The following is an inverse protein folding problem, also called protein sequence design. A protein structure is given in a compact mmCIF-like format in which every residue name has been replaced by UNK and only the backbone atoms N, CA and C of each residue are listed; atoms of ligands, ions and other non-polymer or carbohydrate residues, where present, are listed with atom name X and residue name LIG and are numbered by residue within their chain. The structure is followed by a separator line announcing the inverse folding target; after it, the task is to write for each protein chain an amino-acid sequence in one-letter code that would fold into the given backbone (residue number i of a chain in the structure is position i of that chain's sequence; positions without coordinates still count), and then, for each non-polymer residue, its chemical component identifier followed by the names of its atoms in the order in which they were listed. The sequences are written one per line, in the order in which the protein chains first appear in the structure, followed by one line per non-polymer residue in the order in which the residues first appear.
data_IF_101234603799
#
_entry.id   IF_101234603799
#
_cell.length_a   1.000
_cell.length_b   1.000
_cell.length_c   1.000
_cell.angle_alpha   90.00
_cell.angle_beta   90.00
_cell.angle_gamma   90.00
#
_symmetry.space_group_name_H-M   'P 1'
#
loop_
_entity.id
_entity.type
_entity.pdbx_description
1 polymer ?
#
# COMPACT_ATOMS: atom_id res chain seq x y z
N UNK A 1 18.93 -0.72 -25.50
CA UNK A 1 18.39 -1.89 -24.53
C UNK A 1 18.50 -1.75 -23.35
N UNK A 2 17.54 -1.65 -22.61
CA UNK A 2 17.51 -1.90 -20.93
C UNK A 2 17.71 -3.18 -20.76
N UNK A 3 18.49 -4.20 -20.56
CA UNK A 3 18.55 -5.17 -20.87
C UNK A 3 17.80 -5.80 -18.91
N UNK A 4 18.23 -5.04 -17.87
CA UNK A 4 17.83 -5.16 -16.66
C UNK A 4 16.70 -5.31 -16.52
N UNK A 5 16.04 -3.91 -17.12
CA UNK A 5 13.82 -4.11 -17.07
C UNK A 5 13.69 -5.08 -17.66
N UNK A 6 14.20 -5.63 -19.01
CA UNK A 6 13.55 -7.06 -19.61
C UNK A 6 13.74 -8.37 -18.87
N UNK A 7 14.95 -8.85 -18.06
CA UNK A 7 15.20 -9.64 -17.13
C UNK A 7 13.97 -9.28 -15.93
N UNK A 8 14.32 -8.33 -15.29
CA UNK A 8 13.42 -7.82 -13.96
C UNK A 8 11.95 -8.16 -14.68
N UNK A 9 11.06 -8.30 -15.76
CA UNK A 9 10.13 -8.45 -15.91
C UNK A 9 9.73 -9.71 -16.19
N UNK A 10 10.43 -10.28 -17.00
CA UNK A 10 10.72 -11.82 -17.20
C UNK A 10 10.78 -12.67 -16.13
N UNK A 11 11.12 -12.35 -15.01
CA UNK A 11 11.61 -12.68 -13.64
C UNK A 11 10.10 -13.03 -13.30
N UNK A 12 9.51 -11.54 -12.68
CA UNK A 12 8.27 -11.82 -12.40
C UNK A 12 7.18 -12.39 -12.82
N UNK A 13 7.47 -12.39 -14.29
CA UNK A 13 6.46 -13.33 -14.92
C UNK A 13 6.67 -14.83 -14.60
N UNK A 14 7.76 -15.44 -15.12
CA UNK A 14 8.24 -16.66 -14.07
C UNK A 14 7.68 -17.05 -12.75
N UNK A 15 7.87 -16.07 -11.88
CA UNK A 15 7.57 -15.96 -10.50
C UNK A 15 6.05 -16.06 -10.31
N UNK A 16 5.26 -15.83 -11.06
CA UNK A 16 3.47 -15.86 -10.63
C UNK A 16 3.22 -14.75 -11.40
N UNK A 17 3.80 -13.38 -11.38
CA UNK A 17 3.33 -12.23 -12.30
C UNK A 17 2.52 -11.36 -11.27
N UNK A 18 3.35 -12.12 -9.67
CA UNK A 18 2.76 -11.18 -8.74
C UNK A 18 3.34 -9.80 -8.27
N UNK A 19 3.88 -8.96 -8.83
CA UNK A 19 4.53 -7.68 -9.30
C UNK A 19 3.40 -7.28 -10.34
N UNK A 20 3.55 -7.90 -11.44
CA UNK A 20 2.88 -7.45 -12.90
C UNK A 20 1.39 -7.42 -12.44
N UNK A 21 0.46 -8.09 -12.07
CA UNK A 21 -0.70 -8.21 -11.94
C UNK A 21 -1.01 -6.14 -10.82
N UNK A 22 -0.35 -6.67 -10.06
CA UNK A 22 -0.60 -4.97 -9.32
C UNK A 22 0.22 -4.13 -10.23
N UNK A 23 0.75 -4.02 -10.93
CA UNK A 23 0.97 -2.63 -11.69
C UNK A 23 -0.13 -2.42 -13.02
N UNK A 24 -0.28 -3.76 -13.34
CA UNK A 24 -1.70 -3.61 -14.73
C UNK A 24 -3.11 -3.31 -14.02
N UNK A 25 -3.18 -3.45 -13.04
CA UNK A 25 -4.42 -2.88 -12.25
C UNK A 25 -4.20 -1.56 -11.76
N UNK A 26 -2.96 -0.88 -11.38
CA UNK A 26 -2.58 0.24 -10.51
C UNK A 26 -2.57 1.27 -12.03
N UNK A 27 -1.77 0.99 -13.54
CA UNK A 27 -1.85 1.66 -14.45
C UNK A 27 -3.15 1.50 -14.97
N UNK A 28 -4.07 0.96 -15.16
CA UNK A 28 -5.69 0.59 -15.82
C UNK A 28 -6.53 1.97 -14.95
N UNK A 29 -6.49 1.71 -13.41
CA UNK A 29 -7.60 2.45 -12.50
C UNK A 29 -6.67 3.90 -12.78
N UNK A 30 -5.49 4.54 -12.95
CA UNK A 30 -4.85 5.67 -13.09
C UNK A 30 -5.33 6.43 -14.18
N UNK A 31 -4.76 5.34 -15.72
CA UNK A 31 -5.19 5.98 -16.64
C UNK A 31 -6.23 6.65 -17.16
N UNK A 32 -7.64 5.26 -16.20
CA UNK A 32 -8.81 4.92 -16.72
C UNK A 32 -9.87 5.38 -15.71
N UNK A 33 -9.97 6.70 -14.58
CA UNK A 33 -10.44 6.91 -13.66
C UNK A 33 -11.84 6.84 -13.97
N UNK A 34 -12.49 6.91 -15.15
CA UNK A 34 -13.77 7.41 -14.96
C UNK A 34 -14.92 6.17 -15.83
N UNK A 35 -14.00 4.99 -16.07
CA UNK A 35 -14.24 3.62 -16.62
C UNK A 35 -15.05 2.97 -15.96
N UNK A 36 -16.21 2.17 -15.86
CA UNK A 36 -17.02 1.44 -15.36
C UNK A 36 -16.44 0.35 -14.24
N UNK A 37 -15.34 -0.13 -15.14
CA UNK A 37 -13.82 -1.40 -14.71
C UNK A 37 -13.50 -0.95 -13.47
N UNK A 38 -12.56 0.90 -14.07
CA UNK A 38 -12.18 1.11 -12.68
C UNK A 38 -12.97 1.13 -10.84
N UNK A 39 -14.17 1.59 -11.19
CA UNK A 39 -15.13 1.85 -10.24
C UNK A 39 -15.51 0.57 -9.43
N UNK A 40 -16.02 -0.31 -10.60
CA UNK A 40 -16.14 -1.92 -10.08
C UNK A 40 -14.70 -2.51 -9.14
N UNK A 41 -13.75 -2.22 -9.83
CA UNK A 41 -12.18 -2.75 -8.96
C UNK A 41 -12.38 -1.72 -7.86
N UNK A 42 -12.26 -0.47 -7.50
CA UNK A 42 -11.93 0.55 -6.67
C UNK A 42 -13.18 0.41 -5.26
N UNK A 43 -14.83 -0.18 -5.49
CA UNK A 43 -15.69 -0.51 -4.86
C UNK A 43 -15.27 -2.34 -3.87
N UNK A 44 -14.86 -3.28 -5.06
CA UNK A 44 -14.62 -4.32 -4.64
C UNK A 44 -13.41 -4.29 -3.72
N UNK A 45 -12.39 -3.28 -3.96
CA UNK A 45 -11.29 -3.30 -2.85
C UNK A 45 -11.91 -2.68 -2.22
N UNK A 46 -12.95 -1.51 -1.94
CA UNK A 46 -13.18 -0.58 -0.57
C UNK A 46 -14.21 -1.91 0.60
N UNK A 47 -15.04 -2.62 -0.28
CA UNK A 47 -15.42 -3.62 0.28
C UNK A 47 -14.54 -4.85 0.94
N UNK A 48 -14.45 -5.05 0.21
CA UNK A 48 -12.71 -5.67 1.13
C UNK A 48 -11.96 -5.76 2.24
N UNK A 49 -11.71 -4.31 1.99
CA UNK A 49 -11.07 -3.54 2.77
C UNK A 49 -11.98 -3.64 3.98
N UNK A 50 -13.22 -3.18 3.95
CA UNK A 50 -14.60 -3.02 5.38
C UNK A 50 -14.55 -3.88 6.02
N UNK A 51 -14.91 -5.16 5.30
CA UNK A 51 -15.17 -6.14 5.55
C UNK A 51 -14.02 -6.70 6.42
N UNK A 52 -12.55 -7.20 5.93
CA UNK A 52 -11.49 -7.64 7.16
C UNK A 52 -11.34 -6.68 8.26
N UNK A 53 -11.37 -4.97 7.77
CA UNK A 53 -11.31 -3.99 8.90
C UNK A 53 -12.04 -4.53 9.90
N UNK A 54 -13.80 -4.70 9.91
CA UNK A 54 -14.44 -5.02 10.95
C UNK A 54 -14.72 -6.15 11.37
N UNK A 55 -14.15 -7.83 10.53
CA UNK A 55 -13.43 -8.57 11.30
C UNK A 55 -12.86 -9.09 12.00
N UNK A 56 -11.56 -8.28 11.30
CA UNK A 56 -10.10 -8.71 12.21
C UNK A 56 -9.88 -7.49 13.09
N UNK A 57 -9.67 -6.74 13.32
CA UNK A 57 -9.40 -5.01 13.64
C UNK A 57 -9.92 -4.99 15.02
N UNK A 58 -9.63 -5.28 16.54
CA UNK A 58 -10.47 -4.94 17.41
C UNK A 58 -11.05 -3.80 17.45
N UNK A 59 -10.49 -2.68 17.65
CA UNK A 59 -11.25 -1.47 17.88
C UNK A 59 -12.78 -1.64 16.59
N UNK A 60 -12.69 -1.90 15.59
CA UNK A 60 -13.93 -1.99 14.50
C UNK A 60 -14.63 -2.58 15.09
N UNK A 61 -13.89 -3.59 15.55
CA UNK A 61 -15.26 -4.98 15.64
C UNK A 61 -16.23 -4.52 16.77
N UNK A 62 -15.70 -3.82 18.20
CA UNK A 62 -16.45 -3.48 19.29
C UNK A 62 -17.15 -2.32 18.55
N UNK A 63 -17.01 -1.72 18.10
CA UNK A 63 -18.12 -0.94 16.87
C UNK A 63 -19.35 -1.52 16.41
N UNK A 64 -18.78 -2.38 16.01
CA UNK A 64 -20.33 -3.26 15.25
C UNK A 64 -20.30 -2.75 13.97
N UNK A 65 -19.21 -2.17 13.16
CA UNK A 65 -18.76 -1.97 11.92
C UNK A 65 -19.28 -2.99 10.42
N UNK A 66 -19.17 -4.62 10.78
CA UNK A 66 -19.49 -4.93 9.77
C UNK A 66 -20.88 -5.14 8.65
N UNK A 67 -20.45 -4.85 7.74
CA UNK A 67 -21.64 -4.70 6.44
C UNK A 67 -22.03 -3.26 6.80
N UNK A 68 -21.47 -2.03 7.27
CA UNK A 68 -21.93 -0.80 7.35
C UNK A 68 -21.48 0.09 6.63
N UNK A 69 -21.59 1.36 6.01
CA UNK A 69 -21.17 2.16 4.86
C UNK A 69 -19.50 2.88 5.43
N UNK A 70 -19.29 3.33 4.71
CA UNK A 70 -17.68 4.09 5.16
C UNK A 70 -17.60 4.92 5.55
N UNK A 71 -18.82 5.78 5.21
CA UNK A 71 -19.33 7.20 6.30
C UNK A 71 -19.16 6.47 8.10
N UNK A 72 -19.48 5.36 8.07
CA UNK A 72 -20.13 4.99 9.34
C UNK A 72 -18.34 4.80 10.48
N UNK A 73 -17.59 4.57 9.41
CA UNK A 73 -16.38 4.37 10.42
C UNK A 73 -15.78 5.77 10.72
N UNK A 74 -15.27 5.87 11.83
CA UNK A 74 -14.87 7.06 12.45
C UNK A 74 -13.37 7.49 11.98
N UNK A 75 -13.38 8.72 11.89
CA UNK A 75 -12.23 9.51 11.58
C UNK A 75 -11.14 9.71 12.58
N UNK A 76 -10.43 9.18 12.13
CA UNK A 76 -8.89 8.90 13.24
C UNK A 76 -7.67 9.32 12.82
N UNK A 77 -6.93 9.97 13.72
CA UNK A 77 -5.52 10.65 13.49
C UNK A 77 -4.51 10.02 13.61
N UNK A 78 -3.12 10.32 13.49
CA UNK A 78 -1.54 9.60 13.71
C UNK A 78 -1.77 9.74 15.27
N UNK A 79 -1.56 10.04 16.20
CA UNK A 79 -1.88 9.98 17.54
C UNK A 79 -2.88 9.18 18.03
N UNK A 80 -4.08 8.87 17.73
CA UNK A 80 -4.95 7.65 17.89
C UNK A 80 -4.45 6.41 17.23
N UNK A 81 -3.53 6.60 16.68
CA UNK A 81 -3.31 4.99 15.72
C UNK A 81 -1.96 5.28 16.58
N UNK A 82 -1.07 5.97 17.18
CA UNK A 82 -0.05 5.45 18.09
C UNK A 82 -0.62 4.92 19.03
N UNK A 83 -1.52 5.76 19.67
CA UNK A 83 -1.64 5.49 21.06
C UNK A 83 -2.66 3.98 21.66
N UNK A 84 -3.33 3.95 20.23
CA UNK A 84 -4.16 2.17 20.24
C UNK A 84 -3.64 1.16 19.40
N UNK A 85 -2.06 1.09 19.22
CA UNK A 85 -1.48 0.18 18.10
C UNK A 85 -1.73 -1.12 18.29
N UNK A 86 -2.06 -1.49 19.44
CA UNK A 86 -2.36 -3.42 19.65
C UNK A 86 -3.85 -3.33 18.64
N UNK A 87 -4.92 -2.47 19.74
CA UNK A 87 -6.29 -2.19 19.22
C UNK A 87 -6.69 -2.17 17.67
N UNK A 88 -5.43 -1.56 16.86
CA UNK A 88 -5.70 -1.49 15.65
C UNK A 88 -5.17 -2.25 14.32
N UNK A 89 -4.33 -3.70 15.03
CA UNK A 89 -3.86 -4.72 14.55
C UNK A 89 -4.77 -5.70 14.19
N UNK A 90 -4.99 -6.40 12.85
CA UNK A 90 -5.68 -7.12 12.54
C UNK A 90 -5.42 -8.64 13.25
N UNK A 91 -6.24 -9.19 14.06
CA UNK A 91 -5.84 -10.26 14.94
C UNK A 91 -5.26 -11.27 14.02
N UNK A 92 -5.58 -11.65 12.88
CA UNK A 92 -5.16 -12.82 11.80
C UNK A 92 -3.71 -11.97 11.53
N UNK A 93 -3.01 -11.19 11.86
CA UNK A 93 -1.93 -10.68 11.20
C UNK A 93 -0.58 -10.94 12.56
N UNK A 94 -1.62 -11.54 13.70
CA UNK A 94 -0.13 -10.99 14.78
C UNK A 94 0.99 -12.10 14.60
N UNK A 95 0.66 -12.65 13.93
CA UNK A 95 1.56 -14.34 13.81
C UNK A 95 2.11 -14.36 12.49
N UNK A 96 2.17 -13.42 11.73
CA UNK A 96 2.83 -13.09 10.47
C UNK A 96 3.97 -12.58 9.90
N UNK A 97 4.58 -12.71 9.32
CA UNK A 97 5.91 -11.36 8.84
C UNK A 97 5.20 -10.25 8.23
N UNK A 98 5.14 -9.22 9.05
CA UNK A 98 4.96 -8.17 8.55
C UNK A 98 6.26 -7.32 8.18
N UNK A 99 6.09 -6.15 7.73
CA UNK A 99 7.27 -5.34 7.15
C UNK A 99 6.29 -3.65 7.83
N UNK A 100 8.00 -3.26 8.71
CA UNK A 100 7.54 -1.89 9.10
C UNK A 100 7.67 -1.33 8.18
N UNK A 101 6.56 0.04 7.89
CA UNK A 101 6.92 1.30 7.51
C UNK A 101 6.68 2.47 8.25
N UNK A 102 8.24 2.74 8.53
CA UNK A 102 8.17 4.28 9.17
C UNK A 102 8.57 5.72 8.52
N UNK A 103 7.66 7.01 8.60
CA UNK A 103 7.85 8.10 9.06
C UNK A 103 8.85 8.83 9.84
N UNK A 104 9.77 9.55 9.70
CA UNK A 104 10.25 10.50 10.72
C UNK A 104 9.36 11.50 11.26
N UNK A 105 8.60 12.21 10.44
CA UNK A 105 7.25 13.13 10.63
C UNK A 105 7.65 14.48 10.91
N UNK A 106 7.27 15.10 10.14
CA UNK A 106 7.23 16.84 10.27
C UNK A 106 7.46 17.19 11.38
N UNK A 107 6.38 16.52 12.26
CA UNK A 107 5.93 16.92 13.65
C UNK A 107 7.48 16.07 14.67
N UNK A 108 8.22 15.94 14.34
CA UNK A 108 9.11 15.19 15.35
C UNK A 108 8.92 13.73 15.75
N UNK A 109 7.77 13.49 16.03
CA UNK A 109 7.06 11.94 16.10
C UNK A 109 7.03 10.93 15.61
N UNK A 110 8.22 9.96 15.10
CA UNK A 110 8.32 8.89 13.70
C UNK A 110 7.35 8.23 14.71
N UNK A 111 6.02 7.78 12.83
CA UNK A 111 5.30 7.03 12.84
C UNK A 111 5.72 5.73 12.13
N UNK A 112 4.63 4.48 12.39
CA UNK A 112 5.67 3.41 12.51
C UNK A 112 3.77 2.56 11.84
N UNK A 113 3.80 2.06 10.61
CA UNK A 113 2.56 1.09 10.24
C UNK A 113 3.25 -0.32 9.83
N UNK A 114 2.28 -1.31 10.09
CA UNK A 114 2.55 -2.76 9.58
C UNK A 114 1.99 -2.95 8.48
N UNK A 115 2.87 -3.77 7.20
CA UNK A 115 2.48 -3.83 6.17
C UNK A 115 2.94 -5.20 5.63
N UNK A 116 2.20 -6.05 5.34
CA UNK A 116 1.62 -7.45 4.60
C UNK A 116 2.85 -7.44 3.55
N UNK A 117 2.96 -8.97 3.38
CA UNK A 117 3.64 -9.17 1.57
C UNK A 117 3.26 -8.51 0.61
N UNK A 118 1.15 -8.17 0.76
CA UNK A 118 0.77 -8.03 -0.47
C UNK A 118 0.50 -6.54 -0.60
N UNK A 119 0.75 -5.92 0.44
CA UNK A 119 0.55 -4.21 0.48
C UNK A 119 2.07 -3.80 -0.14
N UNK A 120 3.44 -4.68 0.63
CA UNK A 120 4.69 -4.14 0.09
C UNK A 120 4.96 -4.38 -1.68
N UNK A 121 4.33 -5.67 -2.17
CA UNK A 121 4.46 -5.81 -3.60
C UNK A 121 3.36 -4.55 -4.35
N UNK A 122 2.30 -4.21 -3.58
CA UNK A 122 1.93 -3.10 -4.64
C UNK A 122 2.59 -1.70 -4.20
N UNK A 123 2.78 -1.64 -3.44
CA UNK A 123 3.77 -0.50 -3.17
C UNK A 123 4.86 -0.26 -4.18
N UNK A 124 5.17 -1.58 -4.38
CA UNK A 124 6.38 -1.58 -5.14
C UNK A 124 6.18 -1.50 -6.60
N UNK A 125 5.12 -2.00 -6.81
CA UNK A 125 4.36 -2.20 -8.03
C UNK A 125 3.67 -0.29 -8.49
N UNK A 126 3.11 0.18 -7.31
CA UNK A 126 2.75 1.60 -7.47
C UNK A 126 3.96 2.73 -7.90
N UNK A 127 5.34 2.30 -7.11
CA UNK A 127 6.56 3.44 -7.28
C UNK A 127 7.20 3.01 -8.49
N UNK A 128 7.24 1.62 -9.02
CA UNK A 128 7.52 0.96 -10.31
C UNK A 128 6.66 2.32 -11.44
N UNK A 129 5.44 1.98 -11.32
CA UNK A 129 3.84 2.91 -12.58
C UNK A 129 4.93 4.33 -12.45
N UNK A 130 4.39 4.96 -11.16
CA UNK A 130 4.85 6.49 -11.44
C UNK A 130 6.15 6.90 -11.63
N UNK A 131 7.41 5.91 -11.11
CA UNK A 131 8.35 6.33 -11.75
C UNK A 131 8.83 5.83 -13.53
N UNK A 132 8.20 5.45 -13.78
CA UNK A 132 7.54 4.70 -15.07
C UNK A 132 7.12 6.30 -16.35
N UNK A 133 6.15 7.12 -15.34
CA UNK A 133 5.46 8.08 -16.19
C UNK A 133 6.67 9.37 -15.63
N UNK A 134 7.51 9.48 -14.69
CA UNK A 134 8.47 10.48 -14.23
C UNK A 134 9.71 10.00 -15.37
N UNK A 135 9.75 8.97 -16.70
CA UNK A 135 10.53 8.55 -17.47
C UNK A 135 11.76 7.23 -17.23
N UNK A 136 11.70 7.41 -15.54
CA UNK A 136 12.85 6.68 -15.34
C UNK A 136 12.07 5.02 -15.08
N UNK A 137 12.61 4.20 -15.36
CA UNK A 137 12.34 2.84 -15.89
C UNK A 137 13.20 2.00 -14.78
N UNK A 138 12.64 0.98 -14.25
CA UNK A 138 13.51 -0.10 -13.59
C UNK A 138 14.70 -0.07 -14.33
N UNK A 139 16.09 -0.10 -13.36
CA UNK A 139 17.04 -0.51 -14.23
C UNK A 139 18.03 0.37 -14.79
N UNK A 140 17.36 1.79 -14.48
CA UNK A 140 18.16 2.97 -14.97
C UNK A 140 19.34 3.17 -13.65
N UNK A 141 19.78 3.99 -13.42
CA UNK A 141 20.68 4.48 -12.40
C UNK A 141 20.36 5.52 -12.07
N UNK A 142 19.80 5.78 -10.71
CA UNK A 142 19.29 6.67 -9.90
C UNK A 142 20.50 7.05 -9.03
N UNK A 143 20.57 8.20 -9.07
CA UNK A 143 22.11 9.11 -8.19
C UNK A 143 20.72 9.91 -7.39
N UNK A 144 21.36 9.39 -6.05
CA UNK A 144 20.65 10.64 -4.79
C UNK A 144 21.28 11.15 -4.13
N UNK A 145 21.64 12.55 -4.70
CA UNK A 145 22.41 13.78 -4.01
C UNK A 145 21.30 14.20 -3.10
N UNK A 146 21.77 13.95 -1.72
CA UNK A 146 21.10 14.62 -0.70
C UNK A 146 22.30 15.09 0.35
N UNK A 147 21.66 16.63 0.26
CA UNK A 147 22.20 17.80 1.00
C UNK A 147 22.28 17.34 2.62
N UNK A 148 23.30 17.28 3.14
CA UNK A 148 22.95 17.43 4.77
C UNK A 148 23.35 18.40 5.31
N UNK A 149 22.28 19.90 5.75
CA UNK A 149 22.60 20.82 6.55
C UNK A 149 23.65 20.34 8.03
N UNK A 150 24.71 20.61 7.86
CA UNK A 150 25.50 20.66 8.90
C UNK A 150 25.50 21.69 10.29
N UNK A 151 24.38 21.71 10.62
CA UNK A 151 24.06 22.84 11.28
C UNK A 151 22.19 22.63 12.30
#
# INVERSE_FOLDING_TARGET
MNWRNFLFWTLDKIRGKKLLKHYQEIKFCVENPFDSKTTEITSAHLENLLAHASSQVPFYIDQNLLGKSIQSYPVINKTFIKDNFSELQAKNYLEHNCFEAKTSGSTGTPFMVLQDQRKRLRKTADTIYFSNRAGYKVGYKLIFFRLWKAF
#
